data_IF_235136655390
#
_entry.id   IF_235136655390
#
_cell.length_a   1.000
_cell.length_b   1.000
_cell.length_c   1.000
_cell.angle_alpha   90.00
_cell.angle_beta   90.00
_cell.angle_gamma   90.00
#
_symmetry.space_group_name_H-M   'P 1'
#
loop_
_entity.id
_entity.type
_entity.pdbx_description
1 polymer ?
#
# COMPACT_ATOMS: atom_id res chain seq x y z
N UNK A 1 2.29 15.00 -6.89
CA UNK A 1 1.44 13.97 -6.77
C UNK A 1 0.88 14.05 -5.28
N UNK A 2 -0.54 12.64 -5.27
CA UNK A 2 -0.75 11.94 -4.47
C UNK A 2 -0.89 10.58 -4.66
N UNK A 3 -0.10 10.30 -3.79
CA UNK A 3 0.35 8.76 -4.37
C UNK A 3 0.06 7.43 -2.91
N UNK A 4 -0.92 6.71 -3.29
CA UNK A 4 -1.25 5.58 -2.22
C UNK A 4 0.01 4.46 -2.40
N UNK A 5 0.48 4.00 -1.21
CA UNK A 5 1.50 2.83 -1.85
C UNK A 5 1.20 1.72 -0.45
N UNK A 6 0.71 0.44 -0.80
CA UNK A 6 0.33 -0.34 -0.06
C UNK A 6 1.61 -1.16 0.18
N UNK A 7 2.19 -2.47 0.83
CA UNK A 7 2.95 -3.00 1.55
C UNK A 7 3.81 -1.79 1.56
N UNK A 8 4.35 -0.85 2.31
CA UNK A 8 5.11 0.20 1.85
C UNK A 8 6.24 -0.07 3.20
N UNK A 9 5.40 -1.42 4.15
CA UNK A 9 6.87 -1.88 4.82
C UNK A 9 7.49 -3.24 4.15
N UNK A 10 7.59 -3.11 2.67
CA UNK A 10 8.10 -4.32 2.07
C UNK A 10 9.52 -3.62 1.53
N UNK A 11 10.46 -4.22 1.06
CA UNK A 11 11.61 -3.96 0.25
C UNK A 11 11.44 -2.67 -0.36
N UNK A 12 10.15 -3.24 -1.67
CA UNK A 12 10.20 -2.34 -2.86
C UNK A 12 9.26 -1.04 -2.41
N UNK A 13 7.76 -1.52 -1.47
CA UNK A 13 7.20 -0.95 -0.96
C UNK A 13 8.14 0.91 -0.02
N UNK A 14 8.81 1.00 1.01
CA UNK A 14 9.77 1.12 1.64
C UNK A 14 10.41 2.22 0.89
N UNK A 15 11.66 1.81 -0.08
CA UNK A 15 12.14 2.30 -1.09
C UNK A 15 11.50 3.40 -2.27
N UNK A 16 10.60 2.52 -2.82
CA UNK A 16 9.16 3.92 -3.39
C UNK A 16 8.95 5.04 -2.81
N UNK A 17 8.13 4.92 -1.31
CA UNK A 17 8.10 5.71 -0.35
C UNK A 17 9.25 6.74 -0.05
N UNK A 18 10.30 6.41 -0.04
CA UNK A 18 11.51 7.22 0.07
C UNK A 18 11.62 8.36 -0.87
N UNK A 19 11.46 7.32 -2.32
CA UNK A 19 11.62 8.07 -3.74
C UNK A 19 11.24 8.76 -3.87
N UNK A 20 9.42 8.41 -3.97
CA UNK A 20 8.31 9.62 -3.94
C UNK A 20 8.44 10.83 -3.18
N UNK A 21 8.87 10.73 -1.57
CA UNK A 21 8.81 11.79 -0.70
C UNK A 21 10.46 12.89 -1.10
N UNK A 22 11.16 12.34 -1.55
CA UNK A 22 12.85 12.59 -2.21
C UNK A 22 11.85 13.95 -3.50
N UNK A 23 11.14 13.27 -4.26
CA UNK A 23 10.57 14.07 -5.23
C UNK A 23 9.53 14.90 -5.40
N UNK A 24 9.19 15.15 -3.37
CA UNK A 24 8.09 16.17 -3.32
C UNK A 24 6.74 15.73 -3.64
N UNK A 25 6.72 14.75 -3.55
CA UNK A 25 5.13 13.83 -3.60
C UNK A 25 4.26 13.54 -2.09
N UNK A 26 3.28 13.94 -2.21
CA UNK A 26 2.62 13.46 -0.82
C UNK A 26 2.19 11.96 -0.93
N UNK A 27 2.37 11.41 0.42
CA UNK A 27 2.43 9.70 -0.23
C UNK A 27 1.30 9.66 1.34
N UNK A 28 0.31 8.44 0.48
CA UNK A 28 -0.22 7.68 1.33
C UNK A 28 0.20 5.75 1.75
N UNK A 29 1.06 6.01 2.70
CA UNK A 29 1.60 4.41 3.07
C UNK A 29 0.54 3.81 3.70
N UNK A 30 0.53 2.60 3.28
CA UNK A 30 -0.30 2.06 4.24
C UNK A 30 0.11 0.84 4.56
N UNK A 31 -0.08 0.30 5.59
CA UNK A 31 1.07 -0.73 6.65
C UNK A 31 0.03 -1.45 7.06
N UNK A 32 0.36 -3.04 7.55
CA UNK A 32 -0.63 -3.93 8.09
C UNK A 32 -0.49 -3.30 9.52
N UNK A 33 -1.54 -3.46 10.25
CA UNK A 33 -1.81 -3.23 11.81
C UNK A 33 -1.06 -4.02 12.85
N UNK A 34 0.12 -3.16 13.45
CA UNK A 34 1.16 -4.19 14.40
C UNK A 34 1.97 -4.94 13.29
N UNK A 35 2.14 -3.93 12.24
CA UNK A 35 3.77 -4.72 11.13
C UNK A 35 4.69 -3.90 12.41
N UNK A 36 5.60 -5.10 12.46
CA UNK A 36 6.84 -5.24 12.37
C UNK A 36 8.20 -4.66 12.16
N UNK A 37 7.77 -4.24 10.95
CA UNK A 37 8.95 -3.49 9.86
C UNK A 37 8.39 -1.97 9.72
N UNK A 38 7.84 -1.64 10.79
CA UNK A 38 7.34 -0.50 10.52
C UNK A 38 8.61 0.77 10.43
N UNK A 39 9.94 0.30 11.12
CA UNK A 39 11.06 1.27 11.18
C UNK A 39 11.58 0.86 9.82
N UNK A 40 10.66 0.59 8.34
CA UNK A 40 11.42 0.78 7.49
C UNK A 40 11.24 1.91 6.35
N UNK A 41 10.29 2.61 7.18
CA UNK A 41 9.62 4.04 6.87
C UNK A 41 9.86 5.10 8.12
N UNK A 42 10.18 6.57 7.44
CA UNK A 42 10.39 7.67 8.40
C UNK A 42 8.73 7.24 9.25
N UNK A 43 9.71 8.19 10.73
CA UNK A 43 8.92 8.16 12.12
C UNK A 43 7.88 9.29 11.61
N UNK A 44 8.42 10.27 11.17
CA UNK A 44 7.54 11.09 11.02
C UNK A 44 8.11 12.60 9.93
N UNK A 45 7.71 12.75 8.58
CA UNK A 45 8.07 13.26 7.44
C UNK A 45 6.92 13.91 6.82
N UNK A 46 7.18 15.27 6.58
CA UNK A 46 6.75 16.07 5.58
C UNK A 46 6.21 15.34 4.29
N UNK A 47 4.59 15.26 4.25
CA UNK A 47 3.96 14.52 2.83
C UNK A 47 3.81 13.33 2.85
N UNK A 48 4.24 12.30 4.40
CA UNK A 48 3.83 11.40 4.34
C UNK A 48 3.06 11.10 5.56
N UNK A 49 1.61 10.31 5.19
CA UNK A 49 0.80 10.14 5.98
C UNK A 49 0.70 8.30 5.82
N UNK A 50 0.75 8.15 7.81
CA UNK A 50 0.94 6.25 7.56
C UNK A 50 -0.63 6.06 7.94
N UNK A 51 -1.18 4.50 7.03
CA UNK A 51 -2.33 4.60 7.24
C UNK A 51 -2.37 2.60 7.50
N UNK A 52 -2.75 2.62 8.67
CA UNK A 52 -2.87 1.05 9.29
C UNK A 52 -4.71 0.35 8.53
N UNK A 53 -4.46 -0.59 7.58
CA UNK A 53 -5.45 -1.40 6.95
C UNK A 53 -4.87 -2.69 6.36
N UNK A 54 -5.85 -3.92 6.51
CA UNK A 54 -5.32 -4.86 5.91
C UNK A 54 -5.41 -5.51 4.94
N UNK A 55 -4.66 -6.14 3.71
CA UNK A 55 -4.91 -6.69 2.46
C UNK A 55 -6.12 -6.51 2.43
N UNK A 56 -6.86 -7.17 2.84
CA UNK A 56 -8.38 -7.60 2.80
C UNK A 56 -9.69 -6.68 3.17
N UNK A 57 -9.33 -5.89 3.16
CA UNK A 57 -9.65 -4.50 3.59
C UNK A 57 -9.88 -3.32 2.57
N UNK A 58 -8.69 -3.70 1.44
CA UNK A 58 -8.16 -2.32 0.55
C UNK A 58 -9.24 -1.52 0.01
N UNK A 59 -10.52 -2.18 -0.28
CA UNK A 59 -11.31 -1.26 -0.46
C UNK A 59 -12.12 -0.55 -0.04
N UNK A 60 -12.05 -0.14 1.17
CA UNK A 60 -12.40 0.60 2.47
C UNK A 60 -11.72 1.83 2.57
N UNK A 61 -10.80 1.75 1.63
CA UNK A 61 -9.47 3.01 1.83
C UNK A 61 -10.01 4.13 1.53
N UNK A 62 -10.93 4.13 0.75
CA UNK A 62 -12.34 5.80 0.89
C UNK A 62 -12.69 6.29 2.17
N UNK A 63 -12.85 5.74 3.13
CA UNK A 63 -13.70 5.60 4.38
C UNK A 63 -11.91 6.35 4.62
N UNK A 64 -10.59 6.43 5.06
CA UNK A 64 -9.65 6.97 5.56
C UNK A 64 -9.20 8.06 4.63
N UNK A 65 -8.76 8.06 3.67
CA UNK A 65 -8.56 9.03 2.78
C UNK A 65 -9.81 9.76 2.31
N UNK A 66 -9.78 10.85 2.53
CA UNK A 66 -11.12 12.31 2.49
C UNK A 66 -10.77 12.41 1.08
N UNK A 67 -9.82 12.56 -0.34
CA UNK A 67 -9.30 13.57 -1.27
C UNK A 67 -8.77 12.43 -2.37
N UNK A 68 -9.01 12.78 -3.68
CA UNK A 68 -8.62 11.94 -4.46
C UNK A 68 -6.90 12.05 -4.57
N UNK A 69 -6.50 10.86 -5.13
CA UNK A 69 -5.52 10.32 -5.56
C UNK A 69 -4.82 10.49 -6.37
N UNK A 70 -3.52 10.51 -6.93
CA UNK A 70 -3.20 10.36 -8.66
C UNK A 70 -2.99 9.40 -8.99
N UNK A 71 -2.36 8.75 -7.92
CA UNK A 71 -1.51 7.11 -8.35
C UNK A 71 -1.64 6.51 -6.72
N UNK A 72 -1.86 5.39 -8.03
CA UNK A 72 -2.12 3.91 -6.59
C UNK A 72 -0.94 2.82 -6.87
N UNK A 73 -0.02 2.67 -5.87
CA UNK A 73 1.30 1.49 -6.07
C UNK A 73 0.80 0.31 -5.03
N UNK A 74 0.61 -0.82 -5.65
CA UNK A 74 0.60 -2.06 -4.96
C UNK A 74 1.09 -3.19 -4.76
N UNK A 75 2.10 -2.77 -3.64
CA UNK A 75 3.23 -3.85 -3.53
C UNK A 75 2.59 -5.00 -2.16
N UNK A 76 1.31 -4.67 -2.08
CA UNK A 76 0.83 -5.52 -0.77
C UNK A 76 0.73 -7.07 -1.51
N UNK A 77 1.72 -8.09 -0.73
CA UNK A 77 1.39 -9.31 -1.09
C UNK A 77 1.94 -10.41 -0.28
N UNK A 78 1.49 -11.16 -0.20
CA UNK A 78 1.75 -11.99 0.90
C UNK A 78 2.16 -13.49 0.56
N UNK A 79 2.91 -14.11 1.40
CA UNK A 79 3.75 -15.47 1.03
C UNK A 79 4.73 -15.33 -0.03
N UNK A 80 5.55 -13.99 0.05
CA UNK A 80 6.52 -14.22 -1.25
C UNK A 80 7.43 -14.95 -0.76
N UNK A 81 7.63 -15.75 0.33
CA UNK A 81 8.88 -16.64 0.91
C UNK A 81 8.75 -17.59 0.01
N UNK A 82 9.37 -18.62 0.18
CA UNK A 82 9.67 -19.82 -0.34
C UNK A 82 8.69 -20.41 -0.15
N UNK A 83 8.12 -20.97 1.20
CA UNK A 83 7.40 -22.29 1.35
C UNK A 83 6.12 -21.79 0.87
N UNK A 84 5.25 -20.13 0.96
CA UNK A 84 4.45 -19.62 1.14
C UNK A 84 4.50 -19.52 -0.35
N UNK A 85 5.01 -19.15 -1.39
CA UNK A 85 5.37 -18.59 -2.51
C UNK A 85 4.27 -19.83 -3.56
N UNK A 86 4.35 -21.59 -3.39
CA UNK A 86 4.21 -22.31 -3.64
C UNK A 86 2.79 -22.73 -3.42
N UNK A 87 1.93 -22.14 -2.67
CA UNK A 87 0.60 -22.22 -2.14
C UNK A 87 -0.10 -22.14 -2.52
N UNK A 88 -1.00 -22.07 -3.15
CA UNK A 88 -2.12 -22.07 -4.11
C UNK A 88 -3.29 -21.10 -3.60
N UNK A 89 -3.54 -21.68 -2.54
CA UNK A 89 -4.32 -20.31 -1.58
C UNK A 89 -4.29 -19.09 -1.19
N UNK A 90 -2.73 -19.24 -1.33
CA UNK A 90 -1.99 -18.36 -0.85
C UNK A 90 -1.92 -16.96 -1.56
N UNK A 91 -1.29 -17.43 -3.02
CA UNK A 91 -1.84 -17.05 -4.49
C UNK A 91 -2.92 -16.28 -4.89
N UNK A 92 -4.32 -17.24 -4.70
CA UNK A 92 -5.53 -16.42 -4.82
C UNK A 92 -6.15 -15.47 -3.86
N UNK A 93 -5.95 -15.42 -2.65
CA UNK A 93 -6.08 -14.64 -1.20
C UNK A 93 -5.03 -13.09 -2.48
N UNK A 94 -3.84 -13.30 -2.72
CA UNK A 94 -3.14 -12.18 -3.54
C UNK A 94 -4.25 -11.52 -4.33
N UNK A 95 -4.52 -12.81 -5.55
CA UNK A 95 -5.48 -11.95 -6.35
C UNK A 95 -6.55 -11.21 -5.96
N UNK A 96 -7.28 -11.95 -4.57
CA UNK A 96 -8.66 -11.42 -4.54
C UNK A 96 -8.22 -9.83 -3.77
N UNK A 97 -7.38 -9.67 -3.26
CA UNK A 97 -6.56 -8.54 -2.47
C UNK A 97 -6.64 -7.71 -3.60
N UNK A 98 -5.60 -8.06 -4.37
CA UNK A 98 -5.38 -7.06 -5.79
C UNK A 98 -6.74 -6.18 -6.51
N UNK A 99 -7.71 -6.93 -6.57
CA UNK A 99 -8.73 -6.89 -6.62
C UNK A 99 -9.68 -5.78 -6.13
N UNK A 100 -9.61 -6.08 -4.72
CA UNK A 100 -9.60 -4.99 -3.35
C UNK A 100 -8.92 -3.84 -3.88
N UNK A 101 -7.52 -3.62 -3.97
CA UNK A 101 -6.63 -3.05 -4.10
C UNK A 101 -7.27 -1.89 -5.28
N UNK A 102 -7.95 -2.25 -6.10
CA UNK A 102 -8.22 -1.80 -7.36
C UNK A 102 -9.62 -0.98 -7.35
N UNK A 103 -10.26 -1.62 -6.32
CA UNK A 103 -11.19 -1.01 -6.34
C UNK A 103 -11.67 0.23 -5.20
N UNK A 104 -10.25 0.28 -4.24
CA UNK A 104 -9.79 1.28 -3.30
C UNK A 104 -9.78 2.13 -4.45
N UNK A 105 -8.81 1.87 -5.15
CA UNK A 105 -7.84 3.12 -6.16
C UNK A 105 -8.75 3.92 -6.55
N UNK A 106 -10.23 2.95 -7.37
CA UNK A 106 -11.04 3.38 -8.13
C UNK A 106 -12.00 4.57 -7.08
N UNK A 107 -12.03 3.93 -6.08
CA UNK A 107 -13.03 4.89 -4.95
C UNK A 107 -12.15 6.02 -4.93
N UNK A 108 -11.15 6.33 -4.40
CA UNK A 108 -9.72 7.36 -4.44
C UNK A 108 -9.72 8.77 -5.87
N UNK A 109 -10.78 8.09 -7.23
CA UNK A 109 -10.34 8.37 -8.29
C UNK A 109 -8.91 8.64 -9.14
N UNK A 110 -8.01 7.43 -8.53
CA UNK A 110 -6.43 7.28 -9.34
C UNK A 110 -6.91 6.98 -10.24
N UNK A 111 -6.15 7.78 -11.10
CA UNK A 111 -5.60 7.62 -12.85
C UNK A 111 -4.88 6.58 -13.34
N UNK A 112 -4.20 6.17 -12.32
CA UNK A 112 -3.01 5.29 -12.73
C UNK A 112 -2.99 3.81 -11.43
N UNK A 113 -3.22 3.14 -11.87
CA UNK A 113 -2.72 1.91 -10.87
C UNK A 113 -2.10 0.88 -11.43
#
# INVERSE_FOLDING_TARGET
MKIVVTGATSFLGAASVRELLARGHQVYAVVRPGSANRRALPESQEGLTVLELELSRLQEIGGLIKERCDAFLHFGWDGSGSENRKKAQVQQQNVEDSMKALKGALSLCCGRF
#
